data_IF_841602520827
#
_entry.id   IF_841602520827
#
_cell.length_a   1.000
_cell.length_b   1.000
_cell.length_c   1.000
_cell.angle_alpha   90.00
_cell.angle_beta   90.00
_cell.angle_gamma   90.00
#
_symmetry.space_group_name_H-M   'P 1'
#
loop_
_entity.id
_entity.type
_entity.pdbx_description
1 polymer ?
#
# COMPACT_ATOMS: atom_id res chain seq x y z
N UNK A 1 9.28 11.35 -15.99
CA UNK A 1 7.54 11.09 -16.08
C UNK A 1 7.13 11.95 -16.93
N UNK A 2 5.68 11.03 -17.68
CA UNK A 2 4.69 11.50 -18.66
C UNK A 2 3.79 12.65 -18.50
N UNK A 3 3.64 13.58 -18.90
CA UNK A 3 3.11 14.58 -18.90
C UNK A 3 1.63 14.18 -19.88
N UNK A 4 1.65 13.49 -20.62
CA UNK A 4 0.65 13.50 -21.99
C UNK A 4 -0.39 12.39 -21.56
N UNK A 5 -1.20 12.65 -21.51
CA UNK A 5 -2.93 11.62 -21.16
C UNK A 5 -2.67 9.98 -21.76
N UNK A 6 -2.27 10.54 -23.02
CA UNK A 6 -2.21 9.10 -24.14
C UNK A 6 -1.07 8.36 -23.80
N UNK A 7 0.10 9.15 -23.17
CA UNK A 7 1.12 8.10 -22.50
C UNK A 7 1.68 7.29 -20.76
N UNK A 8 0.30 7.76 -20.56
CA UNK A 8 -0.11 7.29 -18.96
C UNK A 8 -0.46 5.83 -19.15
N UNK A 9 0.05 4.98 -18.04
CA UNK A 9 0.16 3.69 -18.13
C UNK A 9 1.38 3.16 -18.80
N UNK A 10 2.14 3.50 -19.13
CA UNK A 10 3.14 2.93 -20.01
C UNK A 10 4.49 2.67 -18.35
N UNK A 11 5.33 1.85 -18.93
CA UNK A 11 6.65 1.66 -17.83
C UNK A 11 7.53 2.78 -17.82
N UNK A 12 8.08 3.46 -17.20
CA UNK A 12 8.57 4.30 -17.37
C UNK A 12 10.31 3.79 -15.87
N UNK A 13 11.32 4.58 -15.75
CA UNK A 13 12.44 4.31 -15.13
C UNK A 13 11.85 3.91 -13.66
N UNK A 14 11.14 5.11 -13.15
CA UNK A 14 10.82 5.33 -11.64
C UNK A 14 9.64 3.99 -11.42
N UNK A 15 8.91 3.86 -12.40
CA UNK A 15 8.09 2.25 -12.21
C UNK A 15 9.01 0.80 -11.91
N UNK A 16 9.96 0.96 -12.93
CA UNK A 16 11.04 -0.70 -12.52
C UNK A 16 11.68 -0.55 -11.36
N UNK A 17 12.43 1.27 -10.94
CA UNK A 17 12.82 1.10 -9.50
C UNK A 17 11.89 0.87 -8.38
N UNK A 18 10.16 1.67 -8.32
CA UNK A 18 9.33 0.83 -7.46
C UNK A 18 9.24 -0.68 -7.38
N UNK A 19 9.40 -1.03 -8.28
CA UNK A 19 9.11 -2.05 -8.45
C UNK A 19 10.12 -3.34 -8.06
N UNK A 20 11.45 -2.76 -7.95
CA UNK A 20 12.51 -3.23 -7.64
C UNK A 20 12.95 -2.95 -6.28
N UNK A 21 12.57 -2.21 -6.01
CA UNK A 21 12.48 -1.76 -4.40
C UNK A 21 11.43 -2.46 -3.72
N UNK A 22 9.85 -2.87 -4.43
CA UNK A 22 9.19 -3.73 -3.52
C UNK A 22 9.45 -5.35 -3.63
N UNK A 23 10.25 -5.39 -4.50
CA UNK A 23 10.59 -6.56 -4.53
C UNK A 23 11.59 -7.27 -3.67
N UNK A 24 12.80 -6.49 -3.30
CA UNK A 24 13.92 -6.68 -2.39
C UNK A 24 13.36 -6.34 -1.29
N UNK A 25 12.07 -5.28 -0.54
CA UNK A 25 11.64 -5.18 0.53
C UNK A 25 10.73 -6.71 0.91
N UNK A 26 10.32 -7.56 -0.01
CA UNK A 26 9.60 -8.27 -0.04
C UNK A 26 10.35 -10.09 0.06
N UNK A 27 11.65 -9.89 -0.83
CA UNK A 27 12.94 -10.69 -0.52
C UNK A 27 13.69 -11.17 0.86
N UNK A 28 13.66 -9.83 1.55
CA UNK A 28 14.13 -9.50 2.81
C UNK A 28 13.37 -9.55 4.03
N UNK A 29 11.89 -10.05 4.07
CA UNK A 29 10.32 -10.29 5.12
C UNK A 29 11.00 -11.68 5.75
N UNK A 30 10.63 -11.79 6.84
CA UNK A 30 10.45 -13.08 7.51
C UNK A 30 9.75 -14.28 6.64
N UNK A 31 8.94 -14.05 5.77
CA UNK A 31 8.27 -14.85 4.99
C UNK A 31 9.23 -15.55 4.18
N UNK A 32 10.23 -15.31 3.75
CA UNK A 32 11.41 -16.00 2.61
C UNK A 32 12.69 -15.41 2.79
N UNK A 33 12.71 -15.14 4.20
CA UNK A 33 14.38 -14.79 4.34
C UNK A 33 14.71 -15.85 5.50
N UNK A 34 15.40 -16.71 5.69
CA UNK A 34 15.15 -17.84 6.43
C UNK A 34 14.28 -18.68 6.96
N UNK A 35 12.86 -18.26 6.09
CA UNK A 35 11.99 -19.32 6.87
C UNK A 35 11.89 -20.72 6.54
N UNK A 36 12.34 -21.78 7.47
CA UNK A 36 12.33 -23.07 7.61
C UNK A 36 11.15 -23.91 7.56
N UNK A 37 10.06 -22.88 7.72
CA UNK A 37 8.79 -23.70 7.22
C UNK A 37 8.36 -24.28 5.26
N UNK A 38 9.08 -23.74 4.52
CA UNK A 38 9.29 -24.00 3.23
C UNK A 38 11.42 -25.04 2.71
N UNK A 39 11.19 -25.45 3.93
CA UNK A 39 12.66 -26.73 3.65
C UNK A 39 12.31 -27.65 2.67
N UNK A 40 11.01 -28.29 2.48
CA UNK A 40 10.78 -28.89 1.61
C UNK A 40 9.93 -28.67 0.29
N UNK A 41 10.74 -27.25 0.24
CA UNK A 41 10.01 -26.39 -1.26
C UNK A 41 11.55 -26.74 -2.32
N UNK A 42 10.86 -27.58 -3.18
CA UNK A 42 12.29 -27.58 -3.70
C UNK A 42 12.00 -27.65 -5.15
N UNK A 43 13.06 -27.39 -6.10
CA UNK A 43 12.93 -27.28 -7.88
C UNK A 43 13.18 -29.28 -7.92
N UNK A 44 13.14 -29.42 -9.25
CA UNK A 44 13.67 -30.47 -9.97
C UNK A 44 14.64 -30.99 -9.89
N UNK A 45 15.59 -30.16 -9.46
CA UNK A 45 17.02 -30.50 -9.08
C UNK A 45 17.08 -31.01 -7.76
N UNK A 46 16.02 -30.45 -6.47
CA UNK A 46 16.69 -30.87 -5.17
C UNK A 46 16.88 -29.84 -4.77
N UNK A 47 16.83 -28.67 -5.10
CA UNK A 47 17.78 -27.38 -4.41
C UNK A 47 16.50 -26.48 -3.80
N UNK A 48 16.40 -26.11 -2.95
CA UNK A 48 15.86 -25.40 -2.37
C UNK A 48 15.47 -24.01 -2.83
N UNK A 49 14.19 -23.86 -3.31
CA UNK A 49 13.84 -22.45 -3.66
C UNK A 49 13.71 -21.40 -2.88
N UNK A 50 13.67 -21.48 -1.78
CA UNK A 50 13.34 -20.65 -0.64
C UNK A 50 14.57 -20.86 0.45
N UNK A 51 15.49 -19.53 0.29
CA UNK A 51 16.97 -19.72 1.46
C UNK A 51 16.20 -20.15 3.13
N UNK A 52 17.37 -21.54 2.99
CA UNK A 52 16.58 -21.62 4.84
C UNK A 52 17.48 -20.70 5.75
N UNK A 53 18.21 -20.08 5.61
CA UNK A 53 19.46 -19.21 5.89
C UNK A 53 19.03 -17.73 6.21
N UNK A 54 18.86 -17.16 7.34
CA UNK A 54 18.49 -15.37 7.25
C UNK A 54 19.64 -14.67 6.92
N UNK A 55 19.46 -13.63 6.14
CA UNK A 55 20.45 -12.80 5.25
C UNK A 55 19.95 -11.43 6.04
N UNK A 56 20.71 -10.97 6.54
CA UNK A 56 20.24 -9.43 7.74
C UNK A 56 20.53 -8.28 6.41
N UNK A 57 21.73 -8.68 5.63
CA UNK A 57 22.03 -7.74 4.16
C UNK A 57 20.97 -7.66 3.45
N UNK A 58 19.73 -8.56 2.87
CA UNK A 58 18.53 -8.31 2.20
C UNK A 58 18.10 -6.84 2.91
N UNK A 59 17.86 -6.77 4.30
CA UNK A 59 17.24 -5.40 4.77
C UNK A 59 17.73 -3.80 4.38
N UNK A 60 19.25 -4.35 4.29
CA UNK A 60 19.66 -3.44 3.49
C UNK A 60 19.79 -2.72 2.28
N UNK A 61 19.71 -4.15 1.54
CA UNK A 61 19.49 -3.88 -0.14
C UNK A 61 18.02 -3.14 -0.39
N UNK A 62 17.24 -3.44 0.76
CA UNK A 62 16.02 -3.31 0.17
C UNK A 62 15.47 -1.98 0.32
N UNK A 63 16.47 -0.92 1.86
CA UNK A 63 16.62 -0.08 2.25
C UNK A 63 17.41 1.08 1.56
N UNK A 64 17.95 0.68 0.75
CA UNK A 64 19.18 1.45 -0.28
C UNK A 64 18.14 1.57 -1.19
N UNK A 65 17.55 0.57 -2.14
CA UNK A 65 16.66 0.46 -3.21
C UNK A 65 15.11 1.47 -2.93
N UNK A 66 14.91 1.68 -1.85
CA UNK A 66 13.91 2.38 -1.04
C UNK A 66 14.20 4.08 -1.55
N UNK A 67 15.97 4.29 -1.03
CA UNK A 67 15.61 5.17 -0.96
C UNK A 67 16.64 5.82 -2.15
N UNK A 68 16.71 5.16 -3.30
CA UNK A 68 17.49 5.41 -4.60
C UNK A 68 15.89 6.06 -5.23
N UNK A 69 14.86 4.72 -4.90
CA UNK A 69 13.79 4.90 -5.87
C UNK A 69 13.29 6.68 -5.30
N UNK A 70 12.88 6.81 -4.01
CA UNK A 70 12.47 8.41 -3.28
C UNK A 70 13.44 9.48 -3.89
N UNK A 71 15.07 9.64 -4.18
CA UNK A 71 15.31 10.31 -4.60
C UNK A 71 15.21 10.81 -6.32
N UNK A 72 15.43 9.54 -7.18
CA UNK A 72 14.77 9.80 -8.49
C UNK A 72 13.44 10.19 -8.91
N UNK A 73 12.35 9.57 -7.94
CA UNK A 73 11.01 9.93 -8.12
C UNK A 73 10.66 12.02 -7.74
N UNK A 74 11.68 12.20 -7.07
CA UNK A 74 11.61 13.47 -6.28
C UNK A 74 12.37 14.05 -7.33
N UNK A 75 13.46 13.66 -7.72
CA UNK A 75 14.02 14.30 -8.93
C UNK A 75 13.05 14.31 -10.25
N UNK A 76 12.27 13.13 -10.62
CA UNK A 76 11.48 13.74 -11.95
C UNK A 76 10.34 13.84 -11.35
N UNK A 77 9.66 15.11 -10.71
CA UNK A 77 9.02 15.53 -9.93
C UNK A 77 7.69 14.79 -9.64
N UNK A 78 7.88 13.92 -8.79
CA UNK A 78 6.67 13.61 -8.19
C UNK A 78 7.02 13.51 -6.31
N UNK A 79 5.95 14.21 -6.14
CA UNK A 79 5.94 14.47 -4.28
C UNK A 79 4.83 14.05 -3.78
N UNK A 80 4.83 14.14 -2.69
CA UNK A 80 3.16 14.07 -1.75
C UNK A 80 2.44 14.82 -2.23
N UNK A 81 1.35 15.15 -2.64
CA UNK A 81 -0.17 15.08 -2.84
C UNK A 81 -0.66 16.47 -2.21
N UNK A 82 -0.31 17.67 -2.15
CA UNK A 82 -0.65 18.51 -1.09
C UNK A 82 -1.97 19.59 -1.12
N UNK A 83 -2.65 19.41 -0.38
CA UNK A 83 -3.91 20.98 -0.37
C UNK A 83 -3.45 21.63 0.62
N UNK A 84 -3.77 22.96 0.15
CA UNK A 84 -3.68 24.26 1.15
C UNK A 84 -5.13 24.75 1.69
N UNK A 85 -5.60 24.82 3.19
CA UNK A 85 -5.94 25.09 3.56
C UNK A 85 -5.82 27.07 3.02
N UNK A 86 -7.12 27.75 3.52
CA UNK A 86 -7.04 29.13 3.32
C UNK A 86 -6.16 30.22 3.52
N UNK A 87 -5.44 29.33 4.94
CA UNK A 87 -4.37 30.31 5.83
C UNK A 87 -3.49 29.64 5.15
N UNK A 88 -2.69 29.04 4.05
CA UNK A 88 -1.86 28.37 2.94
C UNK A 88 -0.71 27.19 4.27
N UNK A 89 -1.58 26.52 5.20
CA UNK A 89 -1.10 25.61 5.71
C UNK A 89 -1.74 24.21 4.87
N UNK A 90 -0.97 23.03 5.12
CA UNK A 90 -1.48 21.61 4.74
C UNK A 90 -2.43 21.32 5.39
N UNK A 91 -3.72 20.61 4.72
CA UNK A 91 -4.67 19.98 5.19
C UNK A 91 -4.48 18.59 4.51
N UNK A 92 -4.13 17.75 5.74
CA UNK A 92 -3.70 16.50 5.64
C UNK A 92 -4.94 15.75 5.43
N UNK A 93 -5.96 15.80 6.04
CA UNK A 93 -7.10 15.50 5.56
C UNK A 93 -7.58 15.12 3.83
N UNK A 94 -7.68 16.58 3.42
CA UNK A 94 -7.90 16.62 2.33
C UNK A 94 -6.95 16.25 1.19
N UNK A 95 -5.73 16.70 1.71
CA UNK A 95 -4.69 15.90 0.95
C UNK A 95 -4.54 14.77 0.50
N UNK A 96 -4.78 14.16 1.64
CA UNK A 96 -5.00 12.32 1.36
C UNK A 96 -6.07 11.80 0.84
N UNK A 97 -7.34 12.35 1.20
CA UNK A 97 -8.50 11.98 0.48
C UNK A 97 -8.49 12.15 -0.81
N UNK A 98 -7.72 13.07 -1.40
CA UNK A 98 -8.02 13.61 -2.71
C UNK A 98 -6.65 13.03 -3.33
N UNK A 99 -5.72 12.62 -2.71
CA UNK A 99 -4.45 11.64 -3.67
C UNK A 99 -5.14 10.12 -3.87
N UNK A 100 -6.15 9.96 -2.84
CA UNK A 100 -7.22 8.19 -2.90
C UNK A 100 -7.72 8.25 -4.32
N UNK A 101 -8.45 9.65 -4.72
CA UNK A 101 -9.32 9.20 -6.30
C UNK A 101 -9.14 10.02 -6.91
N UNK A 102 -8.18 11.29 -6.85
CA UNK A 102 -7.80 12.00 -7.91
C UNK A 102 -7.24 10.90 -8.93
N UNK A 103 -6.97 11.29 -10.32
CA UNK A 103 -6.10 11.16 -11.34
C UNK A 103 -5.64 11.63 -11.56
N UNK A 104 -4.38 11.12 -12.43
CA UNK A 104 -2.99 11.78 -12.84
C UNK A 104 -3.33 12.91 -13.58
N UNK A 105 -4.31 13.23 -14.07
CA UNK A 105 -4.54 14.28 -15.49
C UNK A 105 -5.06 15.69 -14.08
N UNK A 106 -5.48 15.09 -13.08
CA UNK A 106 -6.49 16.36 -12.45
C UNK A 106 -5.01 16.39 -11.14
N UNK A 107 -3.84 16.21 -11.38
CA UNK A 107 -2.46 16.86 -10.61
C UNK A 107 -2.53 16.11 -9.88
N UNK A 108 -2.67 14.68 -9.34
CA UNK A 108 -2.35 14.09 -8.45
C UNK A 108 -0.38 13.91 -8.59
N UNK A 109 0.29 14.08 -8.10
CA UNK A 109 2.11 13.91 -8.27
C UNK A 109 2.17 12.67 -7.35
N UNK A 110 1.44 11.68 -6.71
CA UNK A 110 1.76 10.53 -6.07
C UNK A 110 1.86 9.20 -6.37
N UNK A 111 1.22 9.26 -7.54
CA UNK A 111 1.01 7.97 -8.96
C UNK A 111 2.83 7.93 -9.68
N UNK A 112 3.27 6.70 -9.51
CA UNK A 112 4.34 6.82 -9.90
C UNK A 112 3.96 5.71 -11.21
N UNK A 113 2.83 5.02 -10.89
CA UNK A 113 2.11 4.27 -11.82
C UNK A 113 0.76 3.63 -12.22
N UNK A 114 0.01 3.90 -12.76
CA UNK A 114 -1.20 3.10 -12.75
C UNK A 114 -1.86 2.50 -14.31
N UNK A 115 -2.36 1.43 -14.33
CA UNK A 115 -2.98 0.91 -15.20
C UNK A 115 -4.40 1.97 -15.57
N UNK A 116 -4.62 2.49 -16.51
CA UNK A 116 -5.67 3.51 -16.84
C UNK A 116 -6.93 2.58 -17.49
N UNK A 117 -7.98 2.92 -17.38
CA UNK A 117 -9.28 1.97 -17.59
C UNK A 117 -9.24 0.67 -17.39
N UNK A 118 -10.80 0.35 -17.41
CA UNK A 118 -10.93 -1.36 -17.43
C UNK A 118 -10.98 -1.52 -15.90
N UNK A 119 -12.14 -0.86 -15.22
CA UNK A 119 -12.50 -1.54 -14.01
C UNK A 119 -13.77 -1.31 -14.09
N UNK A 120 -14.53 -2.31 -13.80
CA UNK A 120 -15.94 -2.57 -13.70
C UNK A 120 -16.47 -2.00 -11.74
N UNK A 121 -16.47 -0.56 -11.83
CA UNK A 121 -16.81 0.04 -10.54
C UNK A 121 -17.89 -0.79 -9.75
N UNK A 122 -19.24 -1.09 -10.36
CA UNK A 122 -20.33 -1.57 -10.16
C UNK A 122 -20.12 -2.34 -9.18
N UNK A 123 -19.89 -3.76 -10.01
CA UNK A 123 -19.42 -4.67 -9.58
C UNK A 123 -18.80 -4.81 -8.12
N UNK A 124 -17.59 -4.41 -7.90
CA UNK A 124 -16.87 -3.92 -7.04
C UNK A 124 -17.88 -3.29 -6.03
N UNK A 125 -18.58 -2.28 -6.27
CA UNK A 125 -19.31 -1.66 -5.22
C UNK A 125 -19.62 -2.44 -5.05
N UNK A 126 -21.21 -2.63 -5.77
CA UNK A 126 -22.11 -3.82 -5.51
C UNK A 126 -21.79 -5.15 -3.80
N UNK A 127 -20.61 -5.58 -4.41
CA UNK A 127 -20.23 -6.77 -3.00
C UNK A 127 -19.66 -5.80 -1.88
N UNK A 128 -19.08 -4.90 -2.16
CA UNK A 128 -18.22 -3.92 -1.03
C UNK A 128 -19.71 -3.58 0.04
N UNK A 129 -20.79 -3.12 -1.03
CA UNK A 129 -21.91 -2.28 0.28
C UNK A 129 -22.95 -3.26 0.37
N UNK A 130 -23.28 -2.72 1.49
CA UNK A 130 -23.95 -3.90 2.60
C UNK A 130 -25.28 -4.03 1.48
N UNK A 131 -26.53 -5.39 2.43
CA UNK A 131 -27.51 -5.00 1.96
C UNK A 131 -28.70 -4.81 1.65
N UNK A 132 -28.47 -3.96 2.96
CA UNK A 132 -29.26 -2.24 2.89
C UNK A 132 -29.45 -1.21 1.82
N UNK A 133 -28.59 -1.34 1.04
CA UNK A 133 -28.26 -0.01 0.62
C UNK A 133 -28.34 -0.70 -1.25
N UNK A 134 -28.83 -2.27 -1.56
CA UNK A 134 -29.06 -2.25 -3.06
C UNK A 134 -27.61 -3.25 -3.29
N UNK A 135 -26.61 -3.20 -1.82
CA UNK A 135 -25.26 -4.35 -2.42
C UNK A 135 -25.34 -5.66 -1.54
N UNK A 136 -24.33 -6.29 -2.05
CA UNK A 136 -24.72 -7.86 -2.40
C UNK A 136 -24.01 -8.41 -0.48
N UNK A 137 -22.92 -7.54 0.09
CA UNK A 137 -22.51 -7.45 1.20
C UNK A 137 -21.53 -8.80 1.44
N UNK A 138 -20.90 -8.93 0.21
CA UNK A 138 -20.11 -10.07 -0.15
C UNK A 138 -18.53 -9.96 0.06
N UNK A 139 -18.21 -8.45 1.01
CA UNK A 139 -16.83 -8.52 0.67
C UNK A 139 -16.46 -7.89 2.23
N UNK A 140 -16.21 -8.76 3.50
CA UNK A 140 -15.40 -8.09 4.45
C UNK A 140 -14.38 -8.21 5.10
N UNK A 141 -14.05 -7.28 6.14
CA UNK A 141 -12.36 -7.02 6.13
C UNK A 141 -12.45 -8.47 7.28
N UNK A 142 -10.75 -8.76 7.40
CA UNK A 142 -10.63 -9.18 8.25
C UNK A 142 -10.39 -9.37 9.71
N UNK A 143 -10.57 -9.51 10.89
CA UNK A 143 -10.32 -8.94 12.64
C UNK A 143 -8.97 -8.47 12.44
N UNK A 144 -8.00 -9.21 11.81
CA UNK A 144 -6.81 -8.56 12.08
C UNK A 144 -6.34 -7.19 11.29
N UNK A 145 -7.34 -6.89 10.13
CA UNK A 145 -7.48 -5.62 9.69
C UNK A 145 -8.09 -4.20 10.60
N UNK A 146 -9.29 -5.36 11.16
CA UNK A 146 -10.31 -3.55 12.15
C UNK A 146 -9.50 -3.60 13.48
N UNK A 147 -8.49 -4.49 13.99
CA UNK A 147 -7.69 -4.33 15.03
C UNK A 147 -6.63 -3.64 14.64
N UNK A 148 -5.94 -3.38 13.40
CA UNK A 148 -5.08 -2.43 12.91
C UNK A 148 -5.34 -0.97 13.03
N UNK A 149 -6.21 -0.74 13.31
CA UNK A 149 -6.83 0.60 13.05
C UNK A 149 -6.60 1.19 14.43
N UNK A 150 -5.98 2.33 14.35
CA UNK A 150 -5.78 3.18 15.51
C UNK A 150 -7.47 3.92 16.16
N UNK A 151 -6.93 3.72 17.40
CA UNK A 151 -8.42 4.65 18.13
C UNK A 151 -8.41 6.47 18.13
N UNK A 152 -9.43 7.25 18.34
CA UNK A 152 -9.23 8.08 17.85
C UNK A 152 -8.51 9.23 18.21
N UNK A 153 -7.65 8.75 19.36
CA UNK A 153 -6.55 9.49 20.26
C UNK A 153 -5.30 8.85 19.50
N UNK A 154 -5.05 8.11 18.20
CA UNK A 154 -4.11 7.55 17.72
C UNK A 154 -3.30 6.36 17.96
N UNK A 155 -3.58 5.53 19.60
CA UNK A 155 -3.08 4.86 19.84
C UNK A 155 -3.35 3.88 19.50
N UNK A 156 -2.59 2.10 18.97
CA UNK A 156 -3.38 1.09 18.87
C UNK A 156 -3.88 0.53 19.83
N UNK A 157 -4.84 -0.13 19.61
CA UNK A 157 -5.71 -1.09 20.81
C UNK A 157 -5.27 -1.92 21.88
N UNK A 158 -4.13 -1.83 21.18
CA UNK A 158 -3.23 -3.19 22.72
C UNK A 158 -2.58 -2.05 23.57
N UNK A 159 -3.06 -0.99 23.52
CA UNK A 159 -1.87 0.42 24.16
C UNK A 159 -3.26 0.68 25.08
N UNK A 160 -2.79 0.54 26.63
CA UNK A 160 -3.79 0.80 27.65
C UNK A 160 -4.25 2.37 27.66
N UNK A 161 -3.60 3.46 27.15
CA UNK A 161 -4.03 4.48 26.84
C UNK A 161 -4.69 5.16 25.98
N UNK A 162 -5.27 3.67 24.98
CA UNK A 162 -6.44 4.04 23.74
C UNK A 162 -7.71 3.93 24.62
N UNK A 163 -8.14 3.64 25.33
CA UNK A 163 -9.00 3.46 25.96
C UNK A 163 -10.15 2.34 25.36
N UNK A 164 -9.72 1.19 24.59
CA UNK A 164 -10.30 0.34 23.84
C UNK A 164 -10.73 -0.59 25.07
N UNK A 165 -12.25 -0.90 24.32
CA UNK A 165 -13.01 -1.53 25.17
C UNK A 165 -13.43 -2.82 24.53
N UNK A 166 -13.47 -4.33 23.94
CA UNK A 166 -14.07 -5.43 23.48
C UNK A 166 -15.49 -5.83 24.37
N UNK A 167 -15.81 -4.54 24.39
CA UNK A 167 -17.42 -4.92 24.92
C UNK A 167 -18.36 -4.88 23.87
N UNK A 168 -19.09 -5.87 23.84
CA UNK A 168 -20.43 -6.38 22.36
C UNK A 168 -20.94 -5.44 22.14
N UNK A 169 -21.57 -5.84 21.08
CA UNK A 169 -22.46 -4.85 20.42
C UNK A 169 -23.42 -3.78 21.24
N UNK A 170 -22.78 -2.10 21.08
CA UNK A 170 -23.47 -1.20 21.74
C UNK A 170 -24.53 -1.00 20.97
N UNK A 171 -26.29 -0.85 21.77
CA UNK A 171 -27.13 -0.79 21.15
C UNK A 171 -27.16 0.66 20.83
N UNK A 172 -27.63 0.79 19.35
CA UNK A 172 -27.41 2.21 18.83
C UNK A 172 -28.64 2.73 19.08
#
# INVERSE_FOLDING_TARGET
>A
KYTEARKYGRATSIMCLAVRARMLLYAASPLVNGNTDYANYKNDKGENIISQTYDASKWRKAADACKELITEAEAAGYKLYEVKKADGTIDPFMSYQDMMFKCFDEGNTEILFARPGGCNYSYYEELATPLRSSGNGGLGVTQSLVDAFSMENGLPITDPASNYKEEGFSDA
#
